data_IF_376130682166
#
_entry.id   IF_376130682166
#
_cell.length_a   1.000
_cell.length_b   1.000
_cell.length_c   1.000
_cell.angle_alpha   90.00
_cell.angle_beta   90.00
_cell.angle_gamma   90.00
#
_symmetry.space_group_name_H-M   'P 1'
#
loop_
_entity.id
_entity.type
_entity.pdbx_description
1 polymer ?
#
# COMPACT_ATOMS: atom_id res chain seq x y z
N UNK A 1 -17.51 -10.09 11.35
CA UNK A 1 -16.29 -9.66 11.59
C UNK A 1 -16.36 -8.13 11.62
N UNK A 2 -15.83 -7.45 12.70
CA UNK A 2 -15.88 -6.31 12.94
C UNK A 2 -15.09 -5.51 11.87
N UNK A 3 -15.50 -4.25 11.85
CA UNK A 3 -14.99 -2.89 10.66
C UNK A 3 -13.54 -3.04 11.37
N UNK A 4 -13.24 -3.38 12.46
CA UNK A 4 -12.07 -2.54 13.29
C UNK A 4 -10.74 -3.95 12.69
N UNK A 5 -11.55 -5.48 12.91
CA UNK A 5 -10.47 -6.73 12.43
C UNK A 5 -10.19 -6.65 10.77
N UNK A 6 -11.26 -6.26 9.89
CA UNK A 6 -10.69 -5.89 8.98
C UNK A 6 -9.98 -4.85 8.60
N UNK A 7 -9.95 -3.95 9.06
CA UNK A 7 -8.65 -2.51 9.07
C UNK A 7 -7.52 -3.16 9.38
N UNK A 8 -7.27 -3.95 10.58
CA UNK A 8 -6.59 -4.45 11.01
C UNK A 8 -5.92 -5.63 10.10
N UNK A 9 -6.83 -6.45 9.64
CA UNK A 9 -6.00 -7.50 8.77
C UNK A 9 -5.46 -6.69 7.51
N UNK A 10 -6.17 -5.80 6.74
CA UNK A 10 -5.60 -4.72 6.10
C UNK A 10 -4.02 -4.68 5.78
N UNK A 11 -3.97 -3.73 7.18
CA UNK A 11 -2.81 -2.79 7.39
C UNK A 11 -1.59 -3.87 7.74
N UNK A 12 -2.26 -4.66 8.73
CA UNK A 12 -0.92 -5.97 9.43
C UNK A 12 -0.45 -7.02 7.68
N UNK A 13 -1.34 -7.12 6.72
CA UNK A 13 -1.00 -7.69 5.35
C UNK A 13 -0.12 -6.53 4.28
N UNK A 14 -0.12 -5.59 4.88
CA UNK A 14 0.31 -4.28 3.66
C UNK A 14 1.15 -4.53 2.62
N UNK A 15 2.19 -5.54 3.14
CA UNK A 15 3.36 -5.93 1.90
C UNK A 15 2.85 -6.92 1.04
N UNK A 16 2.04 -7.54 1.39
CA UNK A 16 0.91 -9.03 0.87
C UNK A 16 0.23 -8.26 -0.66
N UNK A 17 -0.39 -6.98 -0.22
CA UNK A 17 -1.46 -6.13 -1.61
C UNK A 17 -0.15 -5.40 -1.84
N UNK A 18 0.31 -4.56 -1.09
CA UNK A 18 1.43 -3.43 -1.81
C UNK A 18 2.21 -3.72 -2.57
N UNK A 19 2.99 -5.13 -2.53
CA UNK A 19 4.16 -5.19 -3.13
C UNK A 19 3.70 -5.59 -4.72
N UNK A 20 3.24 -6.65 -4.87
CA UNK A 20 2.38 -7.14 -6.15
C UNK A 20 1.94 -5.52 -6.62
N UNK A 21 1.07 -5.17 -6.24
CA UNK A 21 0.39 -3.64 -6.79
C UNK A 21 1.49 -2.86 -7.36
N UNK A 22 2.78 -2.61 -6.93
CA UNK A 22 4.06 -1.72 -7.37
C UNK A 22 4.24 -2.20 -8.53
N UNK A 23 4.23 -3.69 -8.30
CA UNK A 23 5.27 -4.25 -9.65
C UNK A 23 4.70 -4.10 -10.71
N UNK A 24 2.91 -4.38 -10.42
CA UNK A 24 2.33 -4.30 -11.73
C UNK A 24 1.89 -2.67 -11.67
N UNK A 25 2.12 -1.93 -11.24
CA UNK A 25 1.71 -0.60 -11.50
C UNK A 25 2.97 0.09 -12.25
N UNK A 26 4.01 -0.58 -11.51
CA UNK A 26 4.80 0.35 -12.09
C UNK A 26 5.22 -0.20 -13.83
N UNK A 27 4.92 -1.03 -14.15
CA UNK A 27 5.08 -1.76 -15.35
C UNK A 27 4.05 -0.65 -16.43
N UNK A 28 2.74 -0.59 -15.94
CA UNK A 28 1.80 0.43 -16.14
C UNK A 28 2.39 1.57 -16.74
N UNK A 29 3.06 2.30 -15.20
CA UNK A 29 3.22 3.43 -15.24
C UNK A 29 4.51 3.64 -16.91
N UNK A 30 5.21 2.96 -16.59
CA UNK A 30 6.27 2.60 -17.94
C UNK A 30 5.80 2.91 -19.05
N UNK A 31 4.84 2.19 -19.64
CA UNK A 31 4.35 1.49 -20.67
C UNK A 31 3.54 2.96 -21.28
N UNK A 32 2.72 3.41 -20.06
CA UNK A 32 1.99 4.66 -20.83
C UNK A 32 2.38 5.33 -20.97
N UNK A 33 3.81 6.03 -20.09
CA UNK A 33 4.64 6.78 -20.65
C UNK A 33 5.52 6.65 -21.81
N UNK A 34 5.80 5.63 -22.17
CA UNK A 34 6.48 5.65 -22.98
C UNK A 34 5.64 5.84 -24.31
N UNK A 35 4.31 5.44 -24.35
CA UNK A 35 3.27 5.47 -25.65
C UNK A 35 2.58 7.87 -25.32
N UNK A 36 3.26 7.65 -24.62
CA UNK A 36 2.95 9.71 -24.59
C UNK A 36 1.31 9.69 -23.61
N UNK A 37 0.85 8.43 -23.10
CA UNK A 37 -0.47 8.84 -22.48
C UNK A 37 -0.54 9.24 -21.29
N UNK A 38 0.01 10.58 -20.72
CA UNK A 38 0.47 10.91 -19.77
C UNK A 38 0.01 10.99 -18.32
N UNK A 39 -1.32 11.14 -18.97
CA UNK A 39 -2.59 11.19 -17.46
C UNK A 39 -2.81 10.00 -17.36
N UNK A 40 -2.60 8.70 -17.85
CA UNK A 40 -2.65 7.55 -17.67
C UNK A 40 -1.54 6.91 -16.78
N UNK A 41 -0.80 7.12 -17.20
CA UNK A 41 0.53 7.18 -16.77
C UNK A 41 0.80 7.41 -15.17
N UNK A 42 0.65 8.87 -15.10
CA UNK A 42 0.22 9.66 -14.02
C UNK A 42 -0.34 8.39 -12.67
N UNK A 43 -1.56 8.51 -13.09
CA UNK A 43 -2.41 7.14 -12.32
C UNK A 43 -2.16 6.56 -11.95
N UNK A 44 -1.07 5.81 -13.08
CA UNK A 44 -0.10 4.72 -12.40
C UNK A 44 0.75 4.80 -11.28
N UNK A 45 1.77 6.15 -11.72
CA UNK A 45 2.40 6.32 -11.02
C UNK A 45 1.73 6.78 -9.60
N UNK A 46 0.62 7.34 -9.58
CA UNK A 46 0.02 7.73 -8.56
C UNK A 46 0.02 6.42 -7.16
N UNK A 47 -1.00 5.36 -8.12
CA UNK A 47 -1.64 3.99 -7.09
C UNK A 47 0.76 2.97 -6.58
N UNK A 48 1.65 3.79 -7.59
CA UNK A 48 2.90 3.40 -7.05
C UNK A 48 3.59 3.95 -5.79
N UNK A 49 3.52 5.54 -5.97
CA UNK A 49 3.71 6.13 -4.94
C UNK A 49 3.00 5.87 -3.07
N UNK A 50 1.51 5.53 -3.17
CA UNK A 50 0.74 5.26 -2.65
C UNK A 50 1.36 3.73 -2.07
N UNK A 51 1.49 3.17 -2.77
CA UNK A 51 1.55 1.24 -2.66
C UNK A 51 3.25 1.93 -1.45
N UNK A 52 4.32 2.71 -2.35
CA UNK A 52 5.17 2.92 -1.63
C UNK A 52 5.24 3.32 -0.04
N UNK A 53 4.46 4.55 -0.05
CA UNK A 53 4.32 4.96 1.62
C UNK A 53 3.28 4.09 2.47
N UNK A 54 2.58 3.42 1.86
CA UNK A 54 1.79 2.10 2.85
C UNK A 54 3.03 1.12 3.44
N UNK A 55 4.11 0.80 2.43
CA UNK A 55 4.98 0.13 2.74
C UNK A 55 6.06 0.30 3.92
N UNK A 56 6.44 2.15 3.70
CA UNK A 56 6.99 2.85 4.30
C UNK A 56 6.41 2.94 5.99
N UNK A 57 5.06 3.01 5.38
CA UNK A 57 3.93 2.99 7.01
C UNK A 57 3.80 1.66 8.01
N UNK A 58 4.15 0.67 6.89
CA UNK A 58 4.35 -0.31 7.48
C UNK A 58 5.68 -0.83 8.71
N UNK A 59 6.74 -0.24 7.79
CA UNK A 59 8.47 -0.49 8.25
C UNK A 59 8.40 0.22 9.43
N UNK A 60 7.34 1.64 9.78
CA UNK A 60 7.66 2.50 10.74
C UNK A 60 7.01 2.03 11.89
N UNK A 61 5.69 1.38 11.75
CA UNK A 61 4.62 0.67 13.01
C UNK A 61 5.67 -0.60 13.12
N UNK A 62 7.02 -0.82 12.89
CA UNK A 62 7.31 -2.50 13.22
C UNK A 62 6.81 -3.18 12.84
N UNK A 63 6.19 -3.49 11.67
CA UNK A 63 5.91 -4.51 11.32
C UNK A 63 4.76 -5.18 11.46
N UNK A 64 4.04 -6.38 11.61
CA UNK A 64 2.73 -6.67 11.92
C UNK A 64 1.96 -7.04 13.18
N UNK A 65 3.15 -7.10 14.14
CA UNK A 65 3.28 -7.02 15.82
C UNK A 65 2.99 -5.62 16.02
N UNK A 66 4.01 -5.02 15.74
CA UNK A 66 3.90 -3.17 16.33
C UNK A 66 2.13 -2.82 15.39
N UNK A 67 1.97 -2.68 14.54
CA UNK A 67 0.54 -2.47 14.14
C UNK A 67 -0.51 -3.20 15.09
N UNK A 68 -0.54 -4.27 14.95
CA UNK A 68 -1.52 -5.03 16.26
C UNK A 68 -1.73 -4.28 17.03
N UNK A 69 -0.45 -4.37 18.13
CA UNK A 69 0.25 -3.52 19.22
C UNK A 69 -0.81 -1.52 19.29
N UNK A 70 -0.16 -1.18 18.44
CA UNK A 70 -0.39 0.49 18.73
C UNK A 70 -1.88 0.60 17.65
N UNK A 71 -2.09 -0.25 16.78
CA UNK A 71 -3.88 -0.28 16.71
C UNK A 71 -4.79 -0.58 17.87
N UNK A 72 -4.53 -1.74 18.74
CA UNK A 72 -5.65 -2.10 19.99
C UNK A 72 -5.18 -1.21 20.74
N UNK A 73 -4.11 -0.53 21.43
CA UNK A 73 -3.73 0.27 22.11
C UNK A 73 -4.37 1.34 21.52
N UNK A 74 -4.60 1.90 20.27
CA UNK A 74 -4.94 3.43 20.16
C UNK A 74 -6.83 3.16 20.36
N UNK A 75 -7.16 1.84 20.38
CA UNK A 75 -8.86 1.91 19.83
C UNK A 75 -9.13 1.00 21.63
N UNK A 76 -8.09 0.81 22.85
CA UNK A 76 -8.81 0.25 24.06
C UNK A 76 -9.30 1.64 25.03
#
# INVERSE_FOLDING_TARGET
>A
MNVFDVVLFTLKYTPFWAVPSIIISIHFAYTFWLKDYRDIAYFWIGITLFNLTMIAFYLFMGGPDGITKNLTQAFS
#
